data_IF_636415505325
#
_entry.id   IF_636415505325
#
_cell.length_a   1.000
_cell.length_b   1.000
_cell.length_c   1.000
_cell.angle_alpha   90.00
_cell.angle_beta   90.00
_cell.angle_gamma   90.00
#
_symmetry.space_group_name_H-M   'P 1'
#
loop_
_entity.id
_entity.type
_entity.pdbx_description
1 polymer ?
#
# COMPACT_ATOMS: atom_id res chain seq x y z
N UNK A 1 -6.52 -6.70 -4.59
CA UNK A 1 -5.49 -5.69 -4.48
C UNK A 1 -4.72 -5.69 -6.22
N UNK A 2 -4.92 -4.63 -6.58
CA UNK A 2 -4.63 -4.46 -8.10
C UNK A 2 -3.99 -2.99 -8.32
N UNK A 3 -3.02 -3.47 -9.33
CA UNK A 3 -2.47 -2.15 -9.69
C UNK A 3 -3.31 -0.78 -10.21
N UNK A 4 -2.70 0.42 -9.65
CA UNK A 4 -3.57 1.18 -9.82
C UNK A 4 -4.82 1.56 -8.93
N UNK A 5 -4.82 0.96 -7.77
CA UNK A 5 -5.65 0.86 -7.05
C UNK A 5 -4.83 2.36 -5.94
N UNK A 6 -6.02 2.85 -5.26
CA UNK A 6 -5.63 3.72 -3.84
C UNK A 6 -5.78 2.91 -2.63
N UNK A 7 -4.89 3.01 -2.10
CA UNK A 7 -5.35 2.49 -0.76
C UNK A 7 -4.55 3.35 0.39
N UNK A 8 -5.33 3.34 1.69
CA UNK A 8 -4.48 3.74 2.90
C UNK A 8 -3.05 3.31 3.44
N UNK A 9 -2.32 3.75 3.56
CA UNK A 9 -1.02 3.23 3.90
C UNK A 9 -1.38 3.74 5.80
N UNK A 10 -1.29 2.47 6.96
CA UNK A 10 -0.99 2.68 8.02
C UNK A 10 0.46 2.74 8.53
N UNK A 11 0.30 3.80 9.20
CA UNK A 11 1.29 5.08 9.99
C UNK A 11 0.74 4.73 11.32
N UNK A 12 1.80 4.11 12.34
CA UNK A 12 1.75 4.10 13.62
C UNK A 12 2.23 5.29 14.16
N UNK A 13 0.75 5.61 15.49
CA UNK A 13 0.84 6.75 15.86
C UNK A 13 0.10 8.07 15.55
N UNK A 14 -0.54 7.30 14.03
CA UNK A 14 -1.57 8.50 13.12
C UNK A 14 -2.74 8.24 13.49
N UNK A 15 -3.55 8.76 13.66
CA UNK A 15 -5.31 8.44 13.54
C UNK A 15 -5.29 8.29 12.16
N UNK A 16 -6.47 7.06 11.85
CA UNK A 16 -7.00 6.61 10.01
C UNK A 16 -6.98 7.73 10.00
N UNK A 17 -7.42 8.63 10.58
CA UNK A 17 -8.13 9.69 9.44
C UNK A 17 -6.71 10.83 8.28
N UNK A 18 -5.51 10.24 9.14
CA UNK A 18 -4.66 10.98 8.72
C UNK A 18 -3.38 10.04 7.99
N UNK A 19 -4.06 8.82 7.98
CA UNK A 19 -3.14 7.89 7.27
C UNK A 19 -2.67 8.43 5.58
N UNK A 20 -1.32 8.36 5.19
CA UNK A 20 -1.38 9.37 3.75
C UNK A 20 -1.83 7.93 2.76
N UNK A 21 -2.32 8.08 2.08
CA UNK A 21 -3.17 7.40 0.44
C UNK A 21 -1.92 7.31 -0.21
N UNK A 22 -1.69 6.13 -0.71
CA UNK A 22 -1.23 5.98 -2.10
C UNK A 22 -1.57 5.00 -2.53
N UNK A 23 -0.96 5.44 -4.19
CA UNK A 23 -1.51 4.15 -5.63
C UNK A 23 -0.50 3.18 -5.68
N UNK A 24 -1.08 1.44 -5.85
CA UNK A 24 -0.71 0.83 -6.34
C UNK A 24 0.06 0.82 -7.50
N UNK A 25 1.92 1.27 -8.04
CA UNK A 25 2.20 1.13 -8.76
C UNK A 25 2.98 -0.34 -9.32
N UNK A 26 3.31 -0.96 -8.03
CA UNK A 26 3.69 -2.44 -8.30
C UNK A 26 3.10 -3.65 -7.73
N UNK A 27 3.02 -4.98 -7.71
CA UNK A 27 2.85 -5.61 -7.01
C UNK A 27 3.93 -6.90 -6.97
N UNK A 28 4.18 -7.55 -5.72
CA UNK A 28 4.84 -8.15 -5.12
C UNK A 28 4.36 -9.61 -4.73
N UNK A 29 4.25 -10.72 -5.73
CA UNK A 29 3.77 -11.58 -5.19
C UNK A 29 4.35 -12.92 -5.01
N UNK A 30 4.38 -14.06 -4.11
CA UNK A 30 4.88 -14.96 -3.63
C UNK A 30 4.73 -15.96 -4.82
N UNK A 31 5.56 -16.98 -4.73
CA UNK A 31 5.54 -18.22 -5.54
C UNK A 31 4.06 -18.99 -5.39
N UNK A 32 3.37 -18.80 -4.45
CA UNK A 32 2.09 -18.90 -3.95
C UNK A 32 0.93 -18.49 -4.58
N UNK A 33 1.06 -17.26 -5.59
CA UNK A 33 0.35 -16.34 -5.82
C UNK A 33 -0.21 -15.27 -4.78
N UNK A 34 0.47 -15.77 -3.41
CA UNK A 34 -0.27 -14.40 -2.40
C UNK A 34 0.74 -13.38 -2.62
N UNK A 35 -0.14 -12.04 -2.40
CA UNK A 35 0.62 -10.76 -2.49
C UNK A 35 0.63 -10.69 -0.83
N UNK A 36 2.38 -9.90 -0.78
CA UNK A 36 3.01 -9.78 0.02
C UNK A 36 2.88 -8.61 0.38
N UNK A 37 3.36 -7.50 -0.50
CA UNK A 37 3.72 -6.20 -0.59
C UNK A 37 3.60 -5.84 -1.93
N UNK A 38 3.58 -4.23 -1.68
CA UNK A 38 3.17 -3.48 -2.93
C UNK A 38 3.92 -2.45 -3.11
N UNK A 39 4.69 -1.69 -4.46
CA UNK A 39 4.68 -0.35 -4.74
C UNK A 39 4.33 0.22 -4.77
N UNK A 40 4.26 1.44 -3.78
CA UNK A 40 2.80 2.42 -3.80
C UNK A 40 3.77 3.77 -3.96
N UNK A 41 3.22 4.79 -5.02
CA UNK A 41 3.18 5.76 -5.43
C UNK A 41 2.51 7.04 -4.60
N UNK A 42 3.09 7.83 -3.93
CA UNK A 42 2.26 9.03 -2.92
C UNK A 42 2.72 10.43 -3.60
N UNK A 43 2.21 11.40 -2.96
CA UNK A 43 3.09 12.90 -3.79
C UNK A 43 4.13 12.92 -3.08
N UNK A 44 4.47 12.66 -2.22
CA UNK A 44 5.93 12.28 -1.48
C UNK A 44 7.32 11.46 -2.11
N UNK A 45 6.50 10.56 -3.38
CA UNK A 45 7.62 9.64 -3.50
C UNK A 45 7.47 7.90 -3.67
N UNK A 46 8.13 6.99 -3.65
CA UNK A 46 7.95 5.74 -3.85
C UNK A 46 8.04 5.01 -2.87
N UNK A 47 7.14 4.28 -2.21
CA UNK A 47 7.37 3.36 -0.90
C UNK A 47 6.80 1.81 -1.06
N UNK A 48 7.71 0.99 -0.65
CA UNK A 48 7.48 -0.44 -0.74
C UNK A 48 6.69 -0.80 0.82
N UNK A 49 5.56 -1.14 0.84
CA UNK A 49 4.91 -1.54 2.21
C UNK A 49 4.14 -3.20 2.05
N UNK A 50 4.05 -3.39 2.59
CA UNK A 50 3.45 -5.03 3.16
C UNK A 50 2.26 -4.76 3.20
N UNK A 51 1.02 -5.65 2.25
CA UNK A 51 -0.25 -5.58 2.53
C UNK A 51 -1.10 -5.56 3.59
N UNK A 52 -0.25 -6.13 4.93
CA UNK A 52 -1.12 -6.52 6.03
C UNK A 52 -1.32 -4.30 6.59
N UNK A 53 -0.57 -3.74 6.36
CA UNK A 53 -0.40 -2.14 6.70
C UNK A 53 -1.21 -1.72 5.55
N UNK A 54 -1.80 -1.75 4.70
CA UNK A 54 -2.02 -1.14 3.52
C UNK A 54 -4.52 -1.30 3.68
N UNK A 55 -4.79 -0.40 3.44
CA UNK A 55 -6.36 -0.32 3.60
C UNK A 55 -7.02 -0.05 2.22
N UNK A 56 -7.65 -0.59 1.90
CA UNK A 56 -8.72 -0.16 0.45
C UNK A 56 -9.63 0.70 1.10
N UNK A 57 -9.82 1.68 0.19
CA UNK A 57 -11.00 2.73 0.47
C UNK A 57 -12.47 2.02 -0.12
#
# INVERSE_FOLDING_TARGET
LKVGSVVLMEETGSPRLRWPMGKIVKIHGGKDGLVRAVDLETATGKFTRAVQRLHLL
#
